data_IF_729945700409
#
_entry.id   IF_729945700409
#
_cell.length_a   1.000
_cell.length_b   1.000
_cell.length_c   1.000
_cell.angle_alpha   90.00
_cell.angle_beta   90.00
_cell.angle_gamma   90.00
#
_symmetry.space_group_name_H-M   'P 1'
#
loop_
_entity.id
_entity.type
_entity.pdbx_description
1 polymer ?
#
# COMPACT_ATOMS: atom_id res chain seq x y z
N UNK A 1 16.09 -0.46 -0.52
CA UNK A 1 17.70 -0.59 0.00
C UNK A 1 18.28 -0.45 -1.22
N UNK A 2 18.57 -1.14 -2.01
CA UNK A 2 19.54 -1.18 -3.60
C UNK A 2 19.67 0.24 -4.27
N UNK A 3 18.02 0.87 -4.02
CA UNK A 3 18.31 2.27 -4.69
C UNK A 3 18.71 3.62 -3.82
N UNK A 4 18.17 3.43 -2.64
CA UNK A 4 18.76 4.24 -1.31
C UNK A 4 20.36 4.35 -1.68
N UNK A 5 20.80 3.06 -1.57
CA UNK A 5 22.46 3.12 -1.22
C UNK A 5 23.21 3.34 -2.22
N UNK A 6 22.39 3.03 -3.54
CA UNK A 6 23.05 3.62 -5.16
C UNK A 6 23.07 5.28 -4.91
N UNK A 7 21.72 5.95 -4.51
CA UNK A 7 21.65 7.30 -3.72
C UNK A 7 22.71 7.86 -3.46
N UNK A 8 22.92 7.10 -2.45
CA UNK A 8 23.76 7.48 -1.19
C UNK A 8 25.30 7.48 -1.22
N UNK A 9 25.61 6.06 -2.22
CA UNK A 9 27.13 6.07 -1.80
C UNK A 9 27.55 5.77 -3.67
N UNK A 10 26.69 6.11 -4.22
CA UNK A 10 27.06 6.19 -5.99
C UNK A 10 26.74 6.57 -6.72
N UNK A 11 26.14 8.08 -6.33
CA UNK A 11 25.39 9.31 -6.22
C UNK A 11 24.74 8.80 -8.25
N UNK A 12 23.86 7.88 -7.98
CA UNK A 12 22.85 7.08 -9.12
C UNK A 12 21.41 7.94 -8.71
N UNK A 13 21.04 8.59 -9.50
CA UNK A 13 19.51 9.59 -9.11
C UNK A 13 18.63 8.52 -9.08
N UNK A 14 17.77 8.49 -8.04
CA UNK A 14 16.76 7.71 -7.71
C UNK A 14 15.08 8.68 -8.54
N UNK A 15 14.32 8.00 -8.82
CA UNK A 15 13.52 8.16 -9.01
C UNK A 15 12.75 7.59 -8.08
N UNK A 16 12.00 8.82 -7.28
CA UNK A 16 10.48 7.99 -6.31
C UNK A 16 9.78 7.37 -6.69
N UNK A 17 9.12 6.29 -6.46
CA UNK A 17 7.66 5.28 -6.70
C UNK A 17 6.74 6.46 -6.59
N UNK A 18 5.74 5.43 -7.65
CA UNK A 18 4.38 6.25 -7.42
C UNK A 18 3.84 4.95 -6.13
N UNK A 19 3.18 5.72 -4.91
CA UNK A 19 3.04 4.37 -4.24
C UNK A 19 1.28 4.59 -4.06
N UNK A 20 0.90 2.92 -3.65
CA UNK A 20 -0.64 2.22 -4.13
C UNK A 20 -0.79 1.27 -2.68
N UNK A 21 -1.87 2.09 -2.27
CA UNK A 21 -2.27 1.30 -1.21
C UNK A 21 -3.70 0.12 -1.44
N UNK A 22 -3.41 -0.90 -1.69
CA UNK A 22 -3.69 -2.44 -1.96
C UNK A 22 -4.11 -2.75 -0.78
N UNK A 23 -4.88 -4.30 -0.71
CA UNK A 23 -5.32 -5.54 0.24
C UNK A 23 -5.26 -6.51 -0.77
N UNK A 24 -5.21 -7.78 -0.06
CA UNK A 24 -5.01 -9.11 -0.49
C UNK A 24 -5.79 -9.86 0.07
N UNK A 25 -6.00 -10.67 -0.45
CA UNK A 25 -6.96 -12.09 -0.08
C UNK A 25 -6.00 -13.16 0.51
N UNK A 26 -5.15 -13.18 -0.07
CA UNK A 26 -3.98 -14.50 0.62
C UNK A 26 -2.85 -13.23 1.37
N UNK A 27 -1.91 -14.47 1.98
CA UNK A 27 -0.72 -13.72 2.10
C UNK A 27 0.19 -13.35 1.08
N UNK A 28 1.39 -12.62 1.41
CA UNK A 28 2.06 -12.17 0.42
C UNK A 28 3.67 -13.11 1.33
N UNK A 29 4.88 -12.63 0.30
CA UNK A 29 5.61 -13.53 0.02
C UNK A 29 6.76 -12.33 -0.37
N UNK A 30 8.25 -12.96 0.22
CA UNK A 30 9.23 -11.33 -0.30
C UNK A 30 9.46 -12.05 -2.22
N UNK A 31 8.85 -13.02 -2.18
CA UNK A 31 8.86 -12.83 -4.22
C UNK A 31 7.51 -12.51 -4.77
N UNK A 32 6.33 -12.15 -3.97
CA UNK A 32 5.10 -11.15 -4.20
C UNK A 32 5.18 -10.05 -5.03
N UNK A 33 4.66 -10.31 -6.48
CA UNK A 33 5.17 -8.91 -6.89
C UNK A 33 3.88 -8.17 -7.33
N UNK A 34 3.61 -7.32 -7.64
CA UNK A 34 2.14 -6.77 -7.78
C UNK A 34 1.20 -7.12 -8.79
N UNK A 35 2.02 -7.87 -9.88
CA UNK A 35 1.25 -9.06 -10.62
C UNK A 35 0.73 -9.85 -10.19
N UNK A 36 1.52 -10.91 -9.36
CA UNK A 36 1.12 -12.07 -8.32
C UNK A 36 0.39 -11.91 -7.39
N UNK A 37 0.05 -10.89 -6.67
CA UNK A 37 -0.24 -10.88 -5.68
C UNK A 37 -2.41 -11.20 -5.47
N UNK A 38 -2.50 -11.63 -4.89
CA UNK A 38 -4.11 -11.97 -5.18
C UNK A 38 -4.83 -11.31 -3.98
N UNK A 39 -5.12 -10.07 -5.04
CA UNK A 39 -5.99 -9.07 -4.81
C UNK A 39 -7.77 -9.43 -4.69
N UNK A 40 -8.71 -8.57 -4.63
CA UNK A 40 -10.00 -9.13 -4.61
C UNK A 40 -10.23 -8.99 -6.32
N UNK A 41 -11.19 -9.55 -6.68
CA UNK A 41 -11.49 -9.40 -8.30
C UNK A 41 -12.79 -8.76 -8.99
N UNK A 42 -12.95 -7.62 -9.54
CA UNK A 42 -14.22 -6.96 -9.37
C UNK A 42 -14.92 -6.37 -8.51
N UNK A 43 -15.76 -5.88 -8.02
CA UNK A 43 -17.01 -5.80 -7.12
C UNK A 43 -15.87 -3.92 -6.67
N UNK A 44 -15.72 -3.40 -7.98
CA UNK A 44 -14.93 -2.08 -7.58
C UNK A 44 -13.71 -1.92 -7.03
N UNK A 45 -13.35 -3.06 -7.05
CA UNK A 45 -11.89 -3.06 -6.36
C UNK A 45 -10.57 -1.96 -6.90
N UNK A 46 -9.57 -1.07 -6.76
CA UNK A 46 -8.66 -0.28 -7.05
C UNK A 46 -7.79 -0.52 -5.60
N UNK A 47 -6.83 -0.52 -6.06
CA UNK A 47 -5.74 0.13 -5.32
C UNK A 47 -5.45 2.04 -5.12
N UNK A 48 -5.40 2.39 -4.41
CA UNK A 48 -5.73 3.75 -3.62
C UNK A 48 -4.12 4.56 -3.73
N UNK A 49 -3.91 5.26 -4.44
CA UNK A 49 -2.76 6.26 -4.55
C UNK A 49 -2.82 7.32 -3.35
N UNK A 50 -1.44 6.88 -3.00
CA UNK A 50 -1.30 8.43 -1.89
C UNK A 50 0.22 8.87 -2.31
N UNK A 51 0.03 10.03 -2.43
CA UNK A 51 1.16 10.99 -2.83
C UNK A 51 1.49 11.35 -1.66
N UNK A 52 3.56 12.29 -2.22
CA UNK A 52 4.13 12.27 -1.30
C UNK A 52 3.61 13.31 0.12
N UNK A 53 4.05 13.67 0.79
CA UNK A 53 4.13 14.98 2.06
C UNK A 53 4.17 15.86 0.22
N UNK A 54 2.94 16.82 1.07
CA UNK A 54 2.74 17.99 0.29
C UNK A 54 2.26 17.89 -0.86
N UNK A 55 1.48 16.45 -1.29
CA UNK A 55 1.29 16.68 -2.25
C UNK A 55 -0.11 16.61 -2.37
N UNK A 56 -1.17 15.88 -3.63
CA UNK A 56 -3.02 15.74 -3.12
C UNK A 56 -2.79 14.86 -1.98
N UNK A 57 -4.11 15.32 -1.35
CA UNK A 57 -4.69 13.76 -0.66
C UNK A 57 -5.11 12.87 -1.41
N UNK A 58 -4.93 11.65 -0.59
CA UNK A 58 -4.36 11.32 0.78
C UNK A 58 -2.69 11.36 0.59
N UNK A 59 -2.06 11.69 1.43
CA UNK A 59 -0.60 11.58 1.84
C UNK A 59 0.10 11.09 2.58
N UNK A 60 1.35 11.00 2.48
CA UNK A 60 2.92 10.36 3.63
C UNK A 60 2.70 11.85 4.28
N UNK A 61 2.49 11.33 5.79
CA UNK A 61 3.51 12.07 6.20
C UNK A 61 4.96 12.38 6.37
N UNK A 62 5.76 13.67 6.71
CA UNK A 62 7.06 13.65 6.86
C UNK A 62 7.66 12.39 7.87
N UNK A 63 8.81 11.97 7.55
CA UNK A 63 9.53 11.12 8.00
C UNK A 63 9.51 11.44 10.11
N UNK A 64 9.12 10.88 10.83
CA UNK A 64 10.08 11.04 12.05
C UNK A 64 10.38 9.86 12.64
N UNK A 65 11.14 9.63 13.56
CA UNK A 65 12.18 9.07 14.04
C UNK A 65 11.98 7.16 13.22
N UNK A 66 12.58 7.39 11.95
CA UNK A 66 12.88 6.77 10.88
C UNK A 66 11.83 5.40 10.40
N UNK A 67 10.39 6.58 10.69
CA UNK A 67 9.02 5.92 10.39
C UNK A 67 8.34 6.83 9.31
N UNK A 68 7.40 6.59 8.63
CA UNK A 68 6.59 7.29 7.98
C UNK A 68 5.47 7.04 8.10
N UNK A 69 4.20 7.58 8.20
CA UNK A 69 2.46 6.76 8.20
C UNK A 69 1.82 7.62 6.96
N UNK A 70 0.86 7.35 7.47
CA UNK A 70 -0.36 7.62 6.49
C UNK A 70 -0.94 9.23 6.99
N UNK A 71 -0.51 10.27 6.67
CA UNK A 71 -0.55 11.48 7.17
C UNK A 71 -2.09 11.98 6.97
N UNK A 72 -2.83 11.24 6.36
CA UNK A 72 -4.37 11.46 6.86
C UNK A 72 -5.29 9.98 6.18
N UNK A 73 -6.53 9.81 6.37
CA UNK A 73 -6.96 8.74 6.28
C UNK A 73 -7.03 7.69 5.04
N UNK A 74 -6.44 7.08 4.10
CA UNK A 74 -6.60 6.10 3.00
C UNK A 74 -7.88 5.02 3.24
N UNK A 75 -8.76 5.71 2.14
CA UNK A 75 -10.05 5.15 1.89
C UNK A 75 -10.11 4.18 0.46
N UNK A 76 -10.09 2.90 0.07
CA UNK A 76 -10.19 2.39 -0.92
C UNK A 76 -12.02 2.68 -1.58
N UNK A 77 -12.37 2.22 -3.05
CA UNK A 77 -13.62 2.32 -3.37
C UNK A 77 -13.93 1.62 -2.68
N UNK A 78 -15.61 1.97 -2.48
CA UNK A 78 -16.72 1.23 -1.70
C UNK A 78 -17.04 0.17 -2.47
N UNK A 79 -17.19 -1.43 -1.89
CA UNK A 79 -17.55 -2.59 -2.71
C UNK A 79 -18.74 -2.57 -3.06
N UNK A 80 -18.56 -2.78 -4.75
CA UNK A 80 -20.00 -3.05 -5.34
C UNK A 80 -20.47 -4.24 -5.26
N UNK A 81 -19.62 -5.48 -4.94
CA UNK A 81 -19.78 -6.83 -4.81
C UNK A 81 -18.86 -7.78 -3.53
N UNK A 82 -18.98 -8.64 -3.34
CA UNK A 82 -18.21 -8.92 -2.43
C UNK A 82 -16.78 -9.23 -2.64
N UNK A 83 -15.66 -9.01 -2.07
CA UNK A 83 -14.11 -8.96 -2.52
C UNK A 83 -13.58 -10.24 -1.37
N UNK A 84 -14.92 -10.88 -0.67
CA UNK A 84 -14.32 -12.35 0.19
C UNK A 84 -13.43 -11.75 1.35
N UNK A 85 -12.42 -12.53 1.98
CA UNK A 85 -11.81 -12.10 3.48
C UNK A 85 -10.47 -11.39 2.84
N UNK A 86 -10.46 -10.22 3.21
CA UNK A 86 -9.07 -9.40 3.36
C UNK A 86 -8.20 -10.42 4.20
N UNK A 87 -7.06 -10.76 4.38
CA UNK A 87 -5.96 -11.09 5.41
C UNK A 87 -4.72 -10.15 5.33
N UNK A 88 -4.32 -9.62 4.44
CA UNK A 88 -2.96 -8.60 3.76
C UNK A 88 -2.91 -7.12 3.73
N UNK A 89 -2.06 -6.72 3.88
CA UNK A 89 -2.58 -4.97 3.18
C UNK A 89 -1.29 -5.26 2.45
N UNK A 90 -0.91 -4.51 1.60
CA UNK A 90 0.42 -3.83 0.71
C UNK A 90 0.43 -2.66 0.39
N UNK A 91 1.68 -1.85 0.14
CA UNK A 91 1.98 -0.53 -0.41
C UNK A 91 2.68 -1.11 -2.06
N UNK A 92 2.23 -0.64 -3.14
CA UNK A 92 2.62 -1.40 -4.64
C UNK A 92 3.30 0.21 -5.18
N UNK A 93 4.47 0.15 -6.52
CA UNK A 93 4.50 0.69 -7.29
C UNK A 93 3.46 1.21 -8.12
N UNK A 94 2.71 0.54 -8.57
CA UNK A 94 1.62 0.94 -9.47
C UNK A 94 0.15 0.57 -9.55
N UNK A 95 -0.38 1.43 -9.96
CA UNK A 95 -2.02 1.08 -9.69
C UNK A 95 -2.63 -0.52 -9.98
N UNK A 96 -1.81 -1.15 -10.78
CA UNK A 96 -1.56 -2.27 -11.48
C UNK A 96 -0.61 -3.25 -12.00
N UNK A 97 -0.11 -4.57 -11.69
CA UNK A 97 1.39 -5.00 -11.46
C UNK A 97 2.19 -4.14 -10.73
N UNK A 98 3.50 -4.01 -11.44
CA UNK A 98 4.45 -3.16 -10.53
C UNK A 98 4.84 -4.31 -9.66
N UNK A 99 5.68 -3.62 -8.49
CA UNK A 99 6.21 -4.26 -7.57
C UNK A 99 5.77 -4.00 -6.44
N UNK A 100 5.71 -4.75 -5.22
CA UNK A 100 5.66 -4.83 -3.62
C UNK A 100 6.67 -4.05 -3.30
N UNK A 101 6.61 -2.75 -2.65
CA UNK A 101 7.37 -2.19 -1.87
C UNK A 101 7.60 -2.56 -0.18
N UNK A 102 6.53 -2.78 0.14
CA UNK A 102 5.97 -3.08 1.54
C UNK A 102 4.79 -4.15 1.73
N UNK A 103 4.33 -4.84 2.95
CA UNK A 103 3.71 -5.64 2.76
C UNK A 103 3.35 -6.01 4.54
N UNK A 104 1.87 -6.50 4.67
CA UNK A 104 1.95 -6.43 5.71
C UNK A 104 0.85 -7.50 6.04
N UNK A 105 1.13 -9.31 6.63
CA UNK A 105 0.20 -10.21 6.69
C UNK A 105 -0.87 -10.43 7.82
N UNK A 106 0.04 -9.55 9.00
CA UNK A 106 -0.77 -9.47 10.51
C UNK A 106 -2.38 -8.52 10.70
N UNK A 107 -2.61 -8.22 8.95
CA UNK A 107 -3.75 -7.14 9.09
C UNK A 107 -4.54 -8.74 9.50
N UNK A 108 -5.63 -7.58 10.62
CA UNK A 108 -7.22 -8.68 11.06
C UNK A 108 -7.97 -8.74 9.81
N UNK A 109 -8.23 -10.28 9.95
CA UNK A 109 -8.84 -10.79 8.93
C UNK A 109 -10.15 -10.01 9.08
N UNK A 110 -10.43 -9.70 7.41
CA UNK A 110 -12.00 -8.68 7.60
C UNK A 110 -12.77 -9.48 6.34
N UNK A 111 -14.25 -10.19 6.46
CA UNK A 111 -14.81 -9.62 5.13
C UNK A 111 -15.53 -8.52 4.72
N UNK A 112 -15.27 -8.39 3.66
CA UNK A 112 -15.51 -7.45 2.82
C UNK A 112 -16.86 -7.42 1.89
N UNK A 113 -18.21 -7.16 2.17
CA UNK A 113 -18.71 -7.67 1.59
C UNK A 113 -19.57 -6.41 1.16
N UNK A 114 -20.67 -6.08 -0.24
CA UNK A 114 -21.46 -5.08 -1.16
C UNK A 114 -21.82 -3.87 -0.36
N UNK A 115 -21.07 -2.65 -0.38
CA UNK A 115 -21.60 -1.87 0.90
C UNK A 115 -20.31 -1.42 1.44
N UNK A 116 -19.70 -2.17 1.20
CA UNK A 116 -18.56 -2.06 2.54
C UNK A 116 -17.41 -1.18 1.78
N UNK A 117 -16.80 -0.26 2.65
CA UNK A 117 -15.61 0.57 2.48
C UNK A 117 -14.25 -0.06 3.67
N UNK A 118 -13.36 -0.01 3.10
CA UNK A 118 -11.86 -0.54 3.29
C UNK A 118 -11.35 0.74 3.59
N UNK A 119 -11.29 1.28 4.93
CA UNK A 119 -10.29 2.34 5.59
C UNK A 119 -9.45 2.32 6.21
N UNK A 120 -7.66 3.20 6.19
CA UNK A 120 -6.89 2.70 7.07
C UNK A 120 -6.94 4.38 7.75
N UNK A 121 -7.07 4.72 8.82
CA UNK A 121 -7.19 5.77 9.35
C UNK A 121 -5.69 6.27 9.30
N UNK A 122 -5.76 7.71 9.81
CA UNK A 122 -4.33 8.66 9.96
C UNK A 122 -3.43 7.91 11.13
N UNK A 123 -2.13 7.25 10.06
CA UNK A 123 -1.08 6.54 11.25
C UNK A 123 -1.58 5.36 11.54
N UNK A 124 -2.26 4.82 10.63
CA UNK A 124 -2.88 3.20 10.64
C UNK A 124 -1.40 2.49 9.67
N UNK A 125 -1.22 2.82 9.11
CA UNK A 125 0.07 2.62 7.93
C UNK A 125 1.18 3.18 8.27
N UNK A 126 1.48 2.09 9.03
CA UNK A 126 3.41 2.83 9.19
C UNK A 126 4.12 1.79 8.85
N UNK A 127 5.28 2.46 8.39
CA UNK A 127 6.63 2.36 7.60
C UNK A 127 7.75 2.62 7.95
N UNK A 128 8.37 1.65 8.57
CA UNK A 128 9.49 1.57 9.58
C UNK A 128 10.77 1.12 9.00
N UNK A 129 11.79 1.73 9.45
CA UNK A 129 13.32 1.13 8.78
C UNK A 129 14.29 0.87 10.17
N UNK A 130 14.60 -0.35 10.82
CA UNK A 130 15.73 -0.88 11.92
C UNK A 130 17.19 0.07 11.53
#
# INVERSE_FOLDING_TARGET
AHNLLNLAFRNVAYSKPTTYVGVATATLSDTTTGSTVTEPSGGAYARTQVNINGGSSPTWSIATSRAVTNGVAVTLPAATASWGTVVASFIASAASGGDILFYDNDTADQAVGSGDTVQFASGDIDVAIN
#
